data_IF_415448150934
#
_entry.id   IF_415448150934
#
_cell.length_a   1.000
_cell.length_b   1.000
_cell.length_c   1.000
_cell.angle_alpha   90.00
_cell.angle_beta   90.00
_cell.angle_gamma   90.00
#
_symmetry.space_group_name_H-M   'P 1'
#
loop_
_entity.id
_entity.type
_entity.pdbx_description
1 polymer ?
#
# COMPACT_ATOMS: atom_id res chain seq x y z
N UNK A 1 15.89 -19.49 32.40
CA UNK A 1 14.89 -18.58 32.13
C UNK A 1 15.32 -17.21 32.72
N UNK A 2 16.47 -16.82 33.05
CA UNK A 2 17.37 -15.26 33.49
C UNK A 2 17.47 -14.75 32.28
N UNK A 3 19.02 -16.03 31.88
CA UNK A 3 19.24 -15.78 30.49
C UNK A 3 18.25 -15.35 29.04
N UNK A 4 17.30 -16.22 29.14
CA UNK A 4 16.33 -16.31 27.98
C UNK A 4 15.45 -15.08 28.05
N UNK A 5 15.02 -14.25 29.73
CA UNK A 5 14.54 -12.92 29.91
C UNK A 5 15.44 -11.58 29.33
N UNK A 6 16.24 -11.83 29.71
CA UNK A 6 17.33 -10.59 29.25
C UNK A 6 17.65 -11.01 27.85
N UNK A 7 17.88 -11.83 27.07
CA UNK A 7 18.33 -11.56 25.78
C UNK A 7 17.27 -11.68 24.93
N UNK A 8 15.70 -11.63 25.26
CA UNK A 8 14.07 -11.18 24.91
C UNK A 8 13.71 -9.33 25.12
N UNK A 9 14.36 -8.86 26.52
CA UNK A 9 14.39 -7.57 26.78
C UNK A 9 15.33 -7.04 26.11
N UNK A 10 16.78 -7.23 25.99
CA UNK A 10 17.78 -6.99 24.92
C UNK A 10 17.50 -6.90 23.34
N UNK A 11 16.85 -7.84 22.92
CA UNK A 11 16.35 -7.48 21.33
C UNK A 11 14.73 -6.79 21.61
N UNK A 12 13.74 -6.99 22.55
CA UNK A 12 12.97 -5.89 22.20
C UNK A 12 13.50 -4.37 22.37
N UNK A 13 14.31 -4.32 22.73
CA UNK A 13 15.18 -2.57 23.53
C UNK A 13 15.73 -2.41 21.83
N UNK A 14 16.42 -3.28 21.65
CA UNK A 14 17.20 -2.96 20.21
C UNK A 14 16.70 -2.23 19.22
N UNK A 15 14.99 -3.83 18.80
CA UNK A 15 13.85 -3.58 17.62
C UNK A 15 13.35 -1.96 17.83
N UNK A 16 12.73 -1.91 19.63
CA UNK A 16 12.41 -0.42 20.01
C UNK A 16 13.39 0.58 19.86
N UNK A 17 14.74 0.81 19.76
CA UNK A 17 15.55 2.27 19.74
C UNK A 17 15.65 2.08 18.06
N UNK A 18 16.12 0.71 17.12
CA UNK A 18 15.96 0.74 15.75
C UNK A 18 14.53 1.31 15.08
N UNK A 19 12.78 0.99 15.73
CA UNK A 19 12.20 1.21 15.61
C UNK A 19 11.95 2.72 15.43
N UNK A 20 12.67 3.68 17.15
CA UNK A 20 12.20 4.81 17.42
C UNK A 20 13.41 5.58 16.58
N UNK A 21 14.68 5.09 16.07
CA UNK A 21 15.39 6.08 15.16
C UNK A 21 14.79 5.78 13.71
N UNK A 22 14.32 4.57 13.01
CA UNK A 22 13.49 5.29 11.68
C UNK A 22 12.65 6.05 12.12
N UNK A 23 11.63 5.94 13.38
CA UNK A 23 10.70 6.77 14.11
C UNK A 23 10.45 8.38 13.56
N UNK A 24 12.17 8.00 13.79
CA UNK A 24 12.57 9.99 14.32
C UNK A 24 13.59 10.40 13.03
N UNK A 25 13.91 9.37 12.10
CA UNK A 25 14.46 9.94 10.92
C UNK A 25 13.70 10.32 10.26
N UNK A 26 12.12 10.56 10.67
CA UNK A 26 11.19 11.15 9.29
C UNK A 26 11.72 12.68 9.12
N UNK A 27 12.02 12.07 7.94
CA UNK A 27 12.79 13.30 7.15
C UNK A 27 11.29 14.35 6.97
N UNK A 28 11.52 15.64 6.70
CA UNK A 28 9.86 16.46 6.52
C UNK A 28 9.60 16.29 4.98
N UNK A 29 8.61 15.48 5.06
CA UNK A 29 7.89 15.20 3.72
C UNK A 29 8.24 16.45 2.64
N UNK A 30 8.79 16.25 1.74
CA UNK A 30 8.63 16.98 0.33
C UNK A 30 7.45 17.55 0.15
N UNK A 31 7.36 18.38 -0.51
CA UNK A 31 6.02 18.90 -0.76
C UNK A 31 6.04 18.59 -2.46
N UNK A 32 5.45 17.41 -2.34
CA UNK A 32 4.89 16.55 -3.25
C UNK A 32 3.59 15.48 -2.78
N UNK A 33 3.19 14.87 -3.98
CA UNK A 33 2.11 14.09 -3.95
C UNK A 33 3.21 12.70 -4.52
N UNK A 34 2.71 11.44 -3.53
CA UNK A 34 3.62 10.33 -4.11
C UNK A 34 2.46 9.37 -4.23
N UNK A 35 1.82 8.75 -5.20
CA UNK A 35 1.05 7.98 -5.64
C UNK A 35 1.51 6.55 -5.58
N UNK A 36 1.30 5.75 -4.61
CA UNK A 36 1.43 4.54 -4.51
C UNK A 36 0.61 3.33 -5.44
N UNK A 37 0.87 2.72 -6.36
CA UNK A 37 1.02 1.87 -7.27
C UNK A 37 2.07 0.80 -8.07
N UNK A 38 1.70 -0.22 -7.45
CA UNK A 38 3.18 -1.20 -7.93
C UNK A 38 3.00 -2.29 -8.85
N UNK A 39 2.09 -1.36 -9.60
CA UNK A 39 1.51 -2.37 -10.85
C UNK A 39 0.88 -1.31 -12.15
N UNK A 40 2.18 -0.62 -12.67
CA UNK A 40 1.50 0.54 -13.86
C UNK A 40 1.68 0.16 -14.92
N UNK A 41 1.84 -1.80 -15.53
CA UNK A 41 1.68 -2.24 -16.27
C UNK A 41 0.67 -2.93 -17.02
N UNK A 42 -0.60 -3.47 -15.95
CA UNK A 42 -1.33 -4.98 -16.11
C UNK A 42 -2.33 -4.62 -16.98
N UNK A 43 -2.70 -3.06 -17.51
CA UNK A 43 -3.42 -3.00 -18.07
C UNK A 43 -4.86 -2.58 -17.36
N UNK A 44 -4.92 -2.83 -16.10
CA UNK A 44 -6.35 -2.99 -15.20
C UNK A 44 -7.14 -1.96 -14.81
N UNK A 45 -8.35 -1.57 -13.91
CA UNK A 45 -8.95 -0.61 -13.75
C UNK A 45 -8.25 -0.03 -12.53
N UNK A 46 -7.63 -0.36 -11.94
CA UNK A 46 -6.72 0.22 -11.05
C UNK A 46 -5.87 1.33 -11.17
N UNK A 47 -5.13 1.15 -12.32
CA UNK A 47 -3.83 2.28 -13.20
C UNK A 47 -5.06 3.33 -13.87
N UNK A 48 -6.28 2.96 -14.42
CA UNK A 48 -6.93 3.92 -14.61
C UNK A 48 -7.77 5.08 -13.77
N UNK A 49 -7.78 4.97 -12.28
CA UNK A 49 -7.95 5.04 -11.26
C UNK A 49 -6.15 6.03 -10.81
N UNK A 50 -5.46 5.60 -11.21
CA UNK A 50 -3.93 6.27 -10.88
C UNK A 50 -3.62 7.61 -11.79
N UNK A 51 -3.96 7.22 -13.03
CA UNK A 51 -3.61 8.05 -14.26
C UNK A 51 -4.85 9.43 -13.70
N UNK A 52 -6.12 8.81 -13.71
CA UNK A 52 -7.39 10.44 -13.54
C UNK A 52 -6.45 10.55 -12.28
N UNK A 53 -5.88 10.49 -10.85
CA UNK A 53 -5.62 10.62 -9.94
C UNK A 53 -4.44 11.58 -9.70
N UNK A 54 -3.08 11.29 -10.46
CA UNK A 54 -2.15 11.84 -11.15
C UNK A 54 -2.97 13.42 -11.99
N UNK A 55 -3.76 13.15 -13.16
CA UNK A 55 -4.05 14.04 -13.82
C UNK A 55 -4.76 15.02 -13.10
N UNK A 56 -5.89 14.90 -11.80
CA UNK A 56 -6.66 16.03 -11.27
C UNK A 56 -5.59 16.46 -10.09
N UNK A 57 -4.69 16.15 -9.95
CA UNK A 57 -3.73 17.22 -9.10
C UNK A 57 -2.99 17.47 -9.89
N UNK A 58 -2.62 17.14 -11.14
CA UNK A 58 -1.88 18.41 -11.80
C UNK A 58 -2.73 19.38 -12.62
N UNK A 59 -3.29 19.62 -12.28
CA UNK A 59 -4.56 20.54 -12.88
C UNK A 59 -5.21 21.39 -11.85
N UNK A 60 -5.40 20.44 -10.07
CA UNK A 60 -5.77 21.31 -9.16
C UNK A 60 -4.74 21.83 -8.79
N UNK A 61 -3.48 21.68 -8.66
CA UNK A 61 -1.96 21.53 -7.92
C UNK A 61 -1.04 21.62 -8.92
N UNK A 62 -0.85 22.51 -10.17
CA UNK A 62 0.15 22.78 -10.62
C UNK A 62 1.61 22.91 -10.57
N UNK A 63 1.82 23.16 -9.51
CA UNK A 63 3.19 23.28 -8.84
C UNK A 63 3.59 22.35 -7.67
N UNK A 64 2.42 21.21 -7.57
CA UNK A 64 2.76 19.92 -6.78
C UNK A 64 3.10 19.06 -7.74
N UNK A 65 4.67 18.26 -7.12
CA UNK A 65 5.16 17.63 -8.39
C UNK A 65 4.40 16.18 -8.05
N UNK A 66 4.38 15.27 -8.77
CA UNK A 66 3.75 13.72 -9.01
C UNK A 66 5.02 12.80 -9.19
N UNK A 67 4.89 12.24 -7.75
CA UNK A 67 6.04 10.95 -7.96
C UNK A 67 4.80 9.59 -8.15
N UNK A 68 5.26 8.40 -8.82
CA UNK A 68 4.41 7.54 -8.62
C UNK A 68 5.84 6.08 -8.78
N UNK A 69 5.22 5.47 -7.36
CA UNK A 69 5.99 3.92 -6.99
C UNK A 69 5.26 3.06 -7.36
N UNK A 70 6.27 2.17 -7.77
CA UNK A 70 5.78 1.24 -9.09
C UNK A 70 6.76 0.25 -8.64
N UNK A 71 6.40 -1.20 -9.05
CA UNK A 71 7.44 -2.14 -9.35
C UNK A 71 7.91 -2.88 -10.43
N UNK A 72 7.44 -2.19 -11.41
CA UNK A 72 7.54 -2.23 -13.05
C UNK A 72 8.91 -1.76 -13.13
N UNK A 73 10.03 -2.57 -13.70
CA UNK A 73 11.19 -2.19 -13.66
C UNK A 73 11.52 -1.22 -15.53
N UNK A 74 10.92 -1.54 -16.54
CA UNK A 74 10.51 -1.04 -17.39
C UNK A 74 9.80 0.37 -17.29
N UNK A 75 9.23 1.27 -16.06
CA UNK A 75 8.66 2.10 -16.19
C UNK A 75 9.29 3.37 -15.96
N UNK A 76 9.11 3.84 -17.48
CA UNK A 76 9.67 5.38 -18.24
C UNK A 76 8.95 6.43 -17.37
N UNK A 77 9.16 7.87 -17.27
CA UNK A 77 7.84 8.66 -17.06
C UNK A 77 7.25 9.07 -18.30
N UNK A 78 8.19 8.87 -19.55
CA UNK A 78 7.23 9.37 -20.93
C UNK A 78 6.35 8.01 -21.44
N UNK A 79 7.16 6.64 -20.67
CA UNK A 79 5.98 5.73 -21.12
C UNK A 79 4.81 5.32 -20.70
N UNK A 80 4.92 5.83 -19.12
CA UNK A 80 3.73 5.88 -18.54
C UNK A 80 2.90 7.11 -18.75
N UNK A 81 3.55 8.03 -19.25
CA UNK A 81 2.24 9.54 -19.90
C UNK A 81 1.65 8.95 -20.89
N UNK A 82 2.30 8.06 -22.13
CA UNK A 82 1.97 7.55 -23.27
C UNK A 82 0.70 6.34 -23.03
N UNK A 83 1.08 5.64 -22.15
CA UNK A 83 0.16 4.23 -21.54
C UNK A 83 -0.98 4.95 -21.03
N UNK A 84 -0.66 6.26 -20.14
CA UNK A 84 -2.40 6.48 -19.65
C UNK A 84 -3.28 6.99 -20.46
N UNK A 85 -2.23 7.84 -21.94
CA UNK A 85 -3.12 8.48 -22.52
C UNK A 85 -3.70 7.55 -24.00
N UNK A 86 -3.00 6.23 -23.96
CA UNK A 86 -3.36 4.89 -24.92
C UNK A 86 -4.80 4.01 -24.32
N UNK A 87 -4.03 3.37 -23.08
CA UNK A 87 -4.92 2.89 -22.45
C UNK A 87 -6.19 3.03 -22.01
N UNK A 88 -6.33 4.48 -21.59
CA UNK A 88 -7.11 4.63 -20.49
C UNK A 88 -7.70 6.43 -20.55
N UNK A 89 -7.03 6.82 -22.06
CA UNK A 89 -7.71 7.88 -22.54
C UNK A 89 -7.68 9.40 -21.68
N UNK A 90 -6.26 9.06 -20.72
CA UNK A 90 -5.80 9.99 -19.70
C UNK A 90 -4.40 10.73 -20.33
N UNK A 91 -4.65 12.46 -20.81
CA UNK A 91 -3.22 12.92 -21.02
C UNK A 91 -2.83 13.46 -19.57
N UNK A 92 -2.17 12.84 -19.71
CA UNK A 92 -0.64 13.68 -18.11
C UNK A 92 -1.07 15.02 -18.54
N UNK A 93 -0.25 16.41 -17.83
CA UNK A 93 -0.09 17.69 -18.12
C UNK A 93 1.58 17.66 -18.27
N UNK A 94 1.94 16.51 -17.54
CA UNK A 94 3.38 16.33 -17.59
C UNK A 94 3.72 15.02 -17.02
N UNK A 95 4.72 14.33 -17.45
CA UNK A 95 5.09 13.08 -17.02
C UNK A 95 5.52 12.64 -16.09
N UNK A 96 4.95 11.87 -14.99
CA UNK A 96 5.06 11.56 -13.58
C UNK A 96 6.74 11.07 -13.20
N UNK A 97 7.24 11.64 -12.29
CA UNK A 97 8.44 11.00 -11.43
C UNK A 97 8.12 9.74 -10.88
N UNK A 98 9.43 8.78 -11.78
CA UNK A 98 9.33 7.52 -11.11
C UNK A 98 10.04 6.98 -10.06
N UNK A 99 8.94 5.98 -9.29
CA UNK A 99 9.99 6.04 -8.19
C UNK A 99 10.07 4.09 -8.14
N UNK A 100 10.78 3.23 -8.45
CA UNK A 100 10.73 2.05 -8.57
C UNK A 100 11.30 1.71 -7.75
N UNK A 101 10.66 0.23 -7.38
CA UNK A 101 10.38 -0.39 -6.02
C UNK A 101 10.90 -2.02 -6.53
N UNK A 102 11.72 -2.70 -5.31
CA UNK A 102 12.38 -3.52 -5.98
C UNK A 102 11.36 -5.01 -4.96
N UNK A 103 11.00 -4.69 -3.82
CA UNK A 103 9.33 -6.03 -3.12
C UNK A 103 8.32 -5.53 -3.34
N UNK A 104 8.19 -5.52 -4.97
CA UNK A 104 7.12 -6.03 -5.01
C UNK A 104 6.85 -7.14 -4.53
N UNK A 105 7.36 -8.43 -4.88
CA UNK A 105 7.10 -9.77 -4.67
C UNK A 105 6.44 -10.20 -3.23
N UNK A 106 6.15 -9.23 -2.79
CA UNK A 106 6.08 -9.16 -1.26
C UNK A 106 4.42 -9.15 -1.28
N UNK A 107 3.96 -8.66 -2.18
CA UNK A 107 2.16 -8.21 -1.91
C UNK A 107 1.79 -9.50 -3.06
N UNK A 108 2.57 -10.22 -3.57
CA UNK A 108 2.19 -11.03 -4.72
C UNK A 108 1.42 -12.31 -3.46
N UNK A 109 0.37 -13.12 -4.29
CA UNK A 109 0.31 -13.79 -3.25
C UNK A 109 0.51 -15.10 -3.72
N UNK A 110 1.63 -15.59 -4.78
CA UNK A 110 2.11 -16.51 -4.96
C UNK A 110 3.35 -16.98 -4.23
N UNK A 111 3.77 -15.50 -3.35
CA UNK A 111 4.99 -15.60 -2.20
C UNK A 111 4.58 -16.60 -0.85
N UNK A 112 3.15 -16.33 -0.57
CA UNK A 112 2.41 -17.05 0.18
C UNK A 112 1.36 -18.26 0.15
N UNK A 113 1.96 -19.40 0.26
CA UNK A 113 1.66 -20.87 0.05
C UNK A 113 0.21 -20.84 1.34
N UNK A 114 0.56 -20.07 2.76
CA UNK A 114 -0.57 -20.32 3.39
C UNK A 114 -1.02 -18.61 4.07
N UNK A 115 -2.19 -18.00 4.87
CA UNK A 115 -2.25 -16.81 5.56
C UNK A 115 -2.04 -16.03 4.08
N UNK A 116 -2.27 -15.86 2.64
CA UNK A 116 -1.69 -15.69 1.53
C UNK A 116 -2.48 -13.47 1.74
N UNK A 117 -3.61 -13.27 2.34
CA UNK A 117 -4.16 -12.30 2.55
C UNK A 117 -3.21 -11.47 3.96
N UNK A 118 -3.29 -12.24 5.25
CA UNK A 118 -2.09 -11.98 5.89
C UNK A 118 -0.82 -11.58 5.70
N UNK A 119 -0.04 -12.07 4.56
CA UNK A 119 1.24 -12.04 3.83
C UNK A 119 0.89 -10.58 3.31
N UNK A 120 0.22 -11.02 2.41
CA UNK A 120 -0.09 -9.75 1.33
C UNK A 120 -0.11 -8.19 1.99
N UNK A 121 -0.89 -8.33 3.27
CA UNK A 121 -1.10 -7.05 4.16
C UNK A 121 0.09 -6.95 5.01
N UNK A 122 1.28 -7.66 5.49
CA UNK A 122 2.12 -7.15 5.82
C UNK A 122 3.26 -6.78 5.00
N UNK A 123 3.28 -7.61 3.70
CA UNK A 123 4.18 -7.05 2.46
C UNK A 123 4.00 -6.19 2.12
N UNK A 124 2.84 -5.49 2.20
CA UNK A 124 1.87 -4.55 1.67
C UNK A 124 2.95 -2.91 2.42
N UNK A 125 2.97 -3.10 3.70
CA UNK A 125 3.56 -2.55 4.70
C UNK A 125 5.15 -2.32 4.01
N UNK A 126 5.89 -3.44 3.86
CA UNK A 126 7.42 -4.11 4.15
C UNK A 126 7.53 -2.82 2.60
N UNK A 127 6.73 -3.50 1.68
CA UNK A 127 6.65 -2.04 -0.32
C UNK A 127 6.64 -0.52 0.26
N UNK A 128 5.73 -0.37 1.13
CA UNK A 128 5.54 1.21 1.49
C UNK A 128 6.65 1.54 1.88
N UNK A 129 7.03 0.81 2.99
CA UNK A 129 8.62 1.06 3.41
C UNK A 129 9.41 1.98 2.54
N UNK A 130 9.68 0.67 1.72
CA UNK A 130 10.57 0.89 0.44
C UNK A 130 10.33 2.01 -0.09
N UNK A 131 9.39 2.40 -0.29
CA UNK A 131 8.44 3.73 -1.27
C UNK A 131 8.97 4.71 0.22
N UNK A 132 8.46 5.07 0.72
CA UNK A 132 8.48 5.78 1.65
C UNK A 132 9.74 6.18 2.31
N UNK A 133 11.15 4.80 2.69
CA UNK A 133 12.85 5.63 2.24
C UNK A 133 12.99 6.00 1.09
N UNK A 134 12.58 5.48 -0.26
CA UNK A 134 13.05 6.01 -1.39
C UNK A 134 12.49 7.50 -1.68
N UNK A 135 11.36 7.60 -1.27
CA UNK A 135 10.70 8.92 -1.92
C UNK A 135 9.75 9.52 -0.38
N UNK A 136 10.01 10.03 0.34
CA UNK A 136 8.86 10.82 1.10
C UNK A 136 7.84 11.84 1.06
N UNK A 137 6.85 11.78 0.42
CA UNK A 137 6.03 12.94 0.17
C UNK A 137 4.78 13.79 1.00
N UNK A 138 4.51 14.67 0.79
CA UNK A 138 3.50 15.30 1.85
C UNK A 138 2.28 15.09 1.95
N UNK A 139 1.88 14.40 0.58
CA UNK A 139 0.72 13.89 0.10
C UNK A 139 0.84 11.88 -0.33
N UNK A 140 0.37 11.28 0.53
CA UNK A 140 0.56 9.83 0.17
C UNK A 140 -0.81 9.39 -0.41
N UNK A 141 -0.59 9.00 -1.84
CA UNK A 141 -1.56 8.39 -2.28
C UNK A 141 -1.90 7.19 -3.02
N UNK A 142 -2.77 5.81 -2.17
CA UNK A 142 -2.89 4.47 -2.55
C UNK A 142 -4.13 4.59 -3.42
N UNK A 143 -3.71 3.82 -4.31
CA UNK A 143 -5.04 3.77 -5.80
C UNK A 143 -4.72 2.13 -5.77
N UNK A 144 -4.21 1.70 -5.53
CA UNK A 144 -4.07 -0.48 -5.45
C UNK A 144 -4.85 -1.11 -4.15
N UNK A 145 -4.79 0.10 -3.43
CA UNK A 145 -5.79 -0.08 -2.26
C UNK A 145 -5.10 -1.44 -0.88
N UNK A 146 -4.22 -1.32 -0.65
CA UNK A 146 -2.82 -1.47 0.72
C UNK A 146 -3.01 -0.68 1.66
N UNK A 147 -4.21 -0.62 2.66
CA UNK A 147 -4.52 0.31 3.80
C UNK A 147 -4.00 -0.39 4.63
N UNK A 148 -2.69 -1.44 4.71
CA UNK A 148 -2.08 -1.77 6.47
C UNK A 148 -0.76 -0.55 5.88
N UNK A 149 -0.50 -0.42 4.86
CA UNK A 149 0.48 0.95 4.51
C UNK A 149 -0.03 2.44 5.31
N UNK A 150 -1.25 2.87 5.12
CA UNK A 150 -1.72 3.93 6.18
C UNK A 150 -0.94 4.13 7.23
N UNK A 151 -0.86 3.43 8.37
CA UNK A 151 -0.50 3.75 9.34
C UNK A 151 1.38 3.84 9.18
N UNK A 152 1.86 3.05 8.39
CA UNK A 152 3.44 3.76 8.47
C UNK A 152 3.94 4.83 7.53
N UNK A 153 2.75 5.10 6.47
CA UNK A 153 2.93 6.65 5.62
C UNK A 153 2.59 7.66 6.40
N UNK A 154 1.65 7.74 7.75
CA UNK A 154 1.30 8.95 8.75
C UNK A 154 2.93 8.93 9.55
N UNK A 155 3.55 7.46 10.11
CA UNK A 155 4.94 7.69 10.67
C UNK A 155 5.52 8.11 10.11
N UNK A 156 5.99 8.38 8.93
CA UNK A 156 6.65 8.88 8.11
C UNK A 156 6.32 10.90 7.92
N UNK A 157 4.73 11.31 8.21
CA UNK A 157 4.65 12.43 8.08
C UNK A 157 3.85 12.70 7.26
N UNK A 158 3.42 11.76 6.51
CA UNK A 158 2.61 11.50 5.38
C UNK A 158 1.16 11.94 5.73
N UNK A 159 0.52 12.67 4.60
CA UNK A 159 -0.94 12.89 4.86
C UNK A 159 -1.57 11.62 3.55
N UNK A 160 -1.96 10.75 3.95
CA UNK A 160 -2.73 9.91 3.40
C UNK A 160 -4.24 10.42 2.62
N UNK A 161 -4.08 9.85 1.07
CA UNK A 161 -5.19 9.89 0.67
C UNK A 161 -5.64 8.19 -0.06
N UNK A 162 -6.67 7.98 -0.29
CA UNK A 162 -6.72 7.05 -0.66
C UNK A 162 -7.69 6.90 -1.36
N UNK A 163 -8.16 5.86 -2.48
CA UNK A 163 -9.38 5.33 -3.58
C UNK A 163 -9.39 3.41 -3.36
N UNK A 164 -10.03 3.34 -2.82
CA UNK A 164 -10.53 1.80 -2.53
C UNK A 164 -11.53 1.62 -3.00
N UNK A 165 -12.47 1.18 -4.10
CA UNK A 165 -13.58 0.47 -4.78
C UNK A 165 -14.02 -0.48 -3.99
N UNK A 166 -12.85 -1.80 -3.29
CA UNK A 166 -13.36 -2.64 -2.71
C UNK A 166 -12.53 -2.93 -1.53
N UNK A 167 -12.22 -2.66 -0.29
CA UNK A 167 -11.78 -2.43 0.95
C UNK A 167 -11.31 -4.08 0.90
N UNK A 168 -10.15 -4.29 1.75
CA UNK A 168 -8.96 -5.23 1.66
C UNK A 168 -10.20 -7.09 2.15
N UNK A 169 -10.80 -6.16 2.71
CA UNK A 169 -11.88 -7.71 3.24
C UNK A 169 -13.64 -6.51 3.68
N UNK A 170 -14.06 -7.50 2.36
CA UNK A 170 -15.42 -6.53 2.62
C UNK A 170 -16.62 -7.68 4.00
N UNK A 171 -17.33 -6.63 3.88
CA UNK A 171 -18.51 -6.81 4.70
C UNK A 171 -18.80 -8.50 4.76
N UNK A 172 -19.04 -8.67 3.40
CA UNK A 172 -19.89 -10.22 2.83
C UNK A 172 -18.70 -10.95 3.33
N UNK A 173 -17.27 -10.59 3.22
CA UNK A 173 -16.03 -11.77 3.40
C UNK A 173 -16.57 -12.09 5.43
N UNK A 174 -17.13 -11.12 5.76
CA UNK A 174 -17.00 -11.62 6.94
C UNK A 174 -17.86 -12.12 7.18
N UNK A 175 -19.40 -11.70 6.96
CA UNK A 175 -20.80 -12.15 6.94
C UNK A 175 -20.33 -13.77 6.50
N UNK A 176 -19.43 -14.28 5.36
CA UNK A 176 -19.65 -15.57 4.95
C UNK A 176 -18.89 -16.68 6.23
N UNK A 177 -17.69 -15.44 6.50
CA UNK A 177 -17.13 -16.29 7.58
C UNK A 177 -17.97 -17.00 8.73
N UNK A 178 -18.95 -15.81 9.57
CA UNK A 178 -19.83 -16.22 10.76
C UNK A 178 -20.68 -17.33 10.31
N UNK A 179 -21.16 -17.09 9.16
CA UNK A 179 -22.35 -18.33 8.44
C UNK A 179 -21.38 -19.60 8.02
N UNK A 180 -20.10 -19.77 8.05
CA UNK A 180 -18.99 -20.75 7.28
C UNK A 180 -19.13 -21.78 5.95
N UNK A 181 -19.73 -20.35 5.31
CA UNK A 181 -20.03 -20.84 3.52
C UNK A 181 -18.83 -21.69 3.22
N UNK A 182 -18.56 -22.48 2.39
CA UNK A 182 -17.85 -22.80 2.16
C UNK A 182 -17.05 -22.86 0.32
N UNK A 183 -16.59 -22.30 -0.14
CA UNK A 183 -16.19 -22.05 -1.63
C UNK A 183 -14.33 -22.15 -1.87
N UNK A 184 -14.29 -23.02 -2.95
CA UNK A 184 -12.96 -23.13 -3.69
C UNK A 184 -11.45 -22.58 -3.08
N UNK A 185 -11.34 -22.33 -1.81
CA UNK A 185 -10.24 -21.93 -1.02
C UNK A 185 -10.36 -21.85 0.46
N UNK A 186 -10.87 -22.51 1.06
CA UNK A 186 -10.98 -22.80 2.53
C UNK A 186 -10.69 -24.18 3.18
N UNK A 187 -9.55 -24.00 3.64
CA UNK A 187 -9.55 -25.76 4.62
C UNK A 187 -10.20 -25.05 5.80
N UNK A 188 -10.88 -25.92 5.70
CA UNK A 188 -12.09 -26.14 7.19
C UNK A 188 -10.98 -25.65 8.55
N UNK A 189 -9.97 -25.68 8.83
CA UNK A 189 -9.47 -25.58 9.88
C UNK A 189 -8.97 -24.19 10.09
N UNK A 190 -9.14 -23.46 9.15
CA UNK A 190 -8.56 -21.89 9.59
C UNK A 190 -9.84 -21.59 10.28
N UNK A 191 -10.87 -21.61 9.16
CA UNK A 191 -12.69 -20.79 9.40
C UNK A 191 -12.94 -21.04 10.85
N UNK A 192 -12.11 -21.50 11.74
CA UNK A 192 -12.82 -22.01 12.94
C UNK A 192 -11.79 -20.82 13.86
N UNK A 193 -11.17 -20.24 14.11
CA UNK A 193 -10.40 -19.03 14.87
C UNK A 193 -10.90 -17.25 14.46
N UNK A 194 -11.81 -17.00 15.50
CA UNK A 194 -12.27 -15.48 15.51
C UNK A 194 -11.91 -14.62 15.75
N UNK A 195 -10.30 -14.93 17.04
CA UNK A 195 -9.28 -13.85 17.02
C UNK A 195 -8.24 -13.48 15.32
N UNK A 196 -8.45 -14.55 14.36
CA UNK A 196 -8.05 -13.91 13.63
C UNK A 196 -8.45 -12.62 12.93
N UNK A 197 -9.93 -12.61 12.84
CA UNK A 197 -10.52 -11.67 12.11
C UNK A 197 -10.66 -10.16 12.72
N UNK A 198 -10.17 -10.03 13.74
CA UNK A 198 -9.97 -9.09 14.75
C UNK A 198 -9.02 -7.85 13.99
N UNK A 199 -7.75 -8.71 13.68
CA UNK A 199 -6.96 -7.74 13.23
C UNK A 199 -7.21 -7.52 11.59
N UNK A 200 -7.98 -8.02 11.04
CA UNK A 200 -7.86 -7.68 9.46
C UNK A 200 -9.01 -6.94 9.55
N UNK A 201 -10.12 -6.53 10.16
CA UNK A 201 -10.94 -5.92 10.29
C UNK A 201 -11.23 -3.91 10.56
N UNK A 202 -9.51 -3.67 10.41
CA UNK A 202 -8.84 -2.23 10.61
C UNK A 202 -9.54 -1.35 9.46
N UNK A 203 -9.87 -1.93 8.14
CA UNK A 203 -10.39 -1.42 7.35
C UNK A 203 -11.43 -0.19 6.89
N UNK A 204 -12.35 -0.09 7.71
CA UNK A 204 -13.79 0.35 7.72
C UNK A 204 -13.60 1.72 8.03
N UNK A 205 -12.75 1.90 8.63
CA UNK A 205 -12.47 3.71 9.21
C UNK A 205 -11.81 4.43 8.27
N UNK A 206 -11.55 3.92 7.02
CA UNK A 206 -10.90 5.41 6.02
C UNK A 206 -12.02 5.78 5.29
N UNK A 207 -11.54 6.79 5.00
CA UNK A 207 -12.91 8.15 4.48
C UNK A 207 -12.14 7.97 2.80
N UNK A 208 -12.98 7.14 2.39
CA UNK A 208 -12.77 6.70 0.88
C UNK A 208 -13.52 8.06 0.29
N UNK A 209 -13.00 8.72 -0.44
CA UNK A 209 -12.98 9.93 -1.43
C UNK A 209 -13.84 9.06 -2.76
N UNK A 210 -15.25 8.89 -2.98
CA UNK A 210 -16.55 8.61 -3.27
C UNK A 210 -16.60 9.79 -4.06
N UNK A 211 -16.43 9.84 -5.36
CA UNK A 211 -16.80 10.45 -6.42
C UNK A 211 -17.08 9.92 -7.61
#
# INVERSE_FOLDING_TARGET
MAILVGLVAVLSALFAAALRRLLISCRHPAYAAGFFHPYTNDGGGGERVLWCAVRAVQELCPDLPCAVYTGDADAAPEALAARALDRFGVRLLRPPQVVHLNKRKWIEASTYPHFTMIGQSLGSVYLAWEALTKFTPQFYFDTSGYAFAYPLARLFGCKVICYTHYPTISSDMVERVKHRSSMYNNNSLIAGRYALLRVISFNSSYRALVY
#
